data_IF_652906925173
#
_entry.id   IF_652906925173
#
_cell.length_a   1.000
_cell.length_b   1.000
_cell.length_c   1.000
_cell.angle_alpha   90.00
_cell.angle_beta   90.00
_cell.angle_gamma   90.00
#
_symmetry.space_group_name_H-M   'P 1'
#
loop_
_entity.id
_entity.type
_entity.pdbx_description
1 polymer ?
#
# COMPACT_ATOMS: atom_id res chain seq x y z
N UNK A 1 -12.28 15.11 -26.47
CA UNK A 1 -12.63 14.13 -26.06
C UNK A 1 -11.75 12.96 -25.08
N UNK A 2 -10.13 13.17 -25.30
CA UNK A 2 -9.18 12.60 -24.94
C UNK A 2 -8.93 12.64 -23.20
N UNK A 3 -9.63 13.46 -22.49
CA UNK A 3 -9.40 13.74 -21.40
C UNK A 3 -9.43 12.53 -20.59
N UNK A 4 -10.58 11.43 -20.63
CA UNK A 4 -10.79 11.09 -19.86
C UNK A 4 -9.99 9.67 -19.86
N UNK A 5 -9.60 9.09 -20.65
CA UNK A 5 -8.41 8.34 -21.16
C UNK A 5 -6.73 8.60 -20.32
N UNK A 6 -6.58 9.97 -20.65
CA UNK A 6 -5.14 10.81 -20.05
C UNK A 6 -5.59 10.41 -18.68
N UNK A 7 -6.39 10.48 -18.33
CA UNK A 7 -7.00 10.30 -16.38
C UNK A 7 -6.88 9.13 -15.67
N UNK A 8 -7.10 7.78 -16.69
CA UNK A 8 -7.50 6.77 -16.38
C UNK A 8 -6.69 6.25 -15.29
N UNK A 9 -5.09 6.58 -15.12
CA UNK A 9 -4.44 5.62 -13.63
C UNK A 9 -5.07 6.40 -12.09
N UNK A 10 -5.32 7.92 -12.75
CA UNK A 10 -6.06 8.17 -10.87
C UNK A 10 -7.48 7.81 -10.68
N UNK A 11 -8.63 7.30 -11.77
CA UNK A 11 -9.39 6.21 -11.46
C UNK A 11 -9.32 5.21 -10.55
N UNK A 12 -8.46 4.15 -11.65
CA UNK A 12 -7.79 3.24 -11.19
C UNK A 12 -7.24 3.43 -9.66
N UNK A 13 -6.44 3.88 -9.29
CA UNK A 13 -5.96 4.39 -8.05
C UNK A 13 -7.03 4.68 -6.80
N UNK A 14 -8.19 5.46 -7.44
CA UNK A 14 -9.09 5.89 -6.40
C UNK A 14 -10.00 4.46 -5.74
N UNK A 15 -10.29 3.67 -6.95
CA UNK A 15 -10.84 2.35 -6.99
C UNK A 15 -10.16 1.37 -5.74
N UNK A 16 -8.89 1.67 -6.51
CA UNK A 16 -8.13 0.51 -5.44
C UNK A 16 -7.79 0.74 -4.19
N UNK A 17 -7.32 2.35 -3.73
CA UNK A 17 -7.48 2.69 -2.80
C UNK A 17 -8.79 2.52 -1.93
N UNK A 18 -9.79 2.37 -2.67
CA UNK A 18 -10.88 2.56 -1.77
C UNK A 18 -11.19 0.84 -1.42
N UNK A 19 -10.86 -0.29 -2.27
CA UNK A 19 -10.86 -1.37 -2.03
C UNK A 19 -9.96 -1.96 -1.17
N UNK A 20 -8.48 -1.24 -1.15
CA UNK A 20 -7.81 -1.68 0.23
C UNK A 20 -8.13 -1.24 1.43
N UNK A 21 -8.61 -0.20 1.30
CA UNK A 21 -9.45 0.36 2.60
C UNK A 21 -10.49 0.08 3.44
N UNK A 22 -11.60 -0.70 2.41
CA UNK A 22 -12.72 -1.47 2.50
C UNK A 22 -12.40 -2.47 2.92
N UNK A 23 -10.83 -3.47 2.83
CA UNK A 23 -10.45 -4.86 3.15
C UNK A 23 -10.11 -4.13 4.94
N UNK A 24 -9.36 -3.65 5.18
CA UNK A 24 -8.90 -2.88 6.20
C UNK A 24 -10.03 -2.99 7.35
N UNK A 25 -11.45 -2.29 7.12
CA UNK A 25 -12.63 -2.30 7.17
C UNK A 25 -13.00 -3.36 8.17
N UNK A 26 -13.28 -3.99 6.71
CA UNK A 26 -14.41 -5.26 6.97
C UNK A 26 -14.58 -6.51 7.12
N UNK A 27 -12.86 -6.82 7.27
CA UNK A 27 -12.49 -8.05 7.49
C UNK A 27 -12.28 -8.12 9.23
N UNK A 28 -13.01 -8.97 9.90
CA UNK A 28 -11.90 -9.47 11.48
C UNK A 28 -10.72 -9.92 11.44
N UNK A 29 -10.13 -11.10 10.34
CA UNK A 29 -9.02 -11.75 10.09
C UNK A 29 -8.18 -10.46 10.19
N UNK A 30 -6.76 -10.65 11.09
CA UNK A 30 -5.88 -9.84 11.40
C UNK A 30 -4.60 -10.31 9.86
N UNK A 31 -4.29 -11.34 9.04
CA UNK A 31 -3.85 -11.31 8.04
C UNK A 31 -4.62 -10.82 7.00
N UNK A 32 -5.78 -10.90 6.52
CA UNK A 32 -6.97 -9.94 5.45
C UNK A 32 -6.23 -8.85 5.69
N UNK A 33 -6.57 -8.00 7.08
CA UNK A 33 -6.31 -6.69 7.23
C UNK A 33 -4.97 -6.38 6.56
N UNK A 34 -3.56 -7.19 7.38
CA UNK A 34 -2.51 -6.87 6.50
C UNK A 34 -2.38 -6.88 5.13
N UNK A 35 -3.08 -7.58 4.50
CA UNK A 35 -3.36 -8.18 3.28
C UNK A 35 -3.63 -6.59 2.00
N UNK A 36 -4.97 -6.10 3.28
CA UNK A 36 -5.59 -4.82 2.54
C UNK A 36 -4.93 -3.48 3.10
N UNK A 37 -3.98 -3.61 3.80
CA UNK A 37 -2.95 -2.56 3.90
C UNK A 37 -2.26 -2.87 2.88
N UNK A 38 -0.99 -3.40 2.78
CA UNK A 38 -0.59 -3.37 1.38
C UNK A 38 -1.06 -3.38 0.13
N UNK A 39 -2.81 -3.77 -0.24
CA UNK A 39 -3.06 -3.02 -1.03
C UNK A 39 -3.33 -1.61 -1.40
N UNK A 40 -3.49 -0.98 -0.41
CA UNK A 40 -3.89 0.28 -0.28
C UNK A 40 -2.63 1.27 -0.32
N UNK A 41 -1.71 0.78 0.65
CA UNK A 41 0.01 1.53 -0.01
C UNK A 41 0.13 1.04 -0.99
N UNK A 42 0.06 -0.46 -2.07
CA UNK A 42 0.47 -0.43 -3.49
C UNK A 42 0.11 0.67 -4.12
N UNK A 43 -1.55 1.40 -4.05
CA UNK A 43 -2.12 2.32 -4.75
C UNK A 43 -1.44 3.36 -4.80
N UNK A 44 -1.22 4.05 -3.25
CA UNK A 44 -0.29 5.13 -3.02
C UNK A 44 0.77 5.29 -4.16
N UNK A 45 1.53 4.15 -4.07
CA UNK A 45 2.83 3.99 -5.04
C UNK A 45 2.37 4.92 -6.64
N UNK A 46 1.21 3.87 -7.02
CA UNK A 46 1.00 4.22 -8.42
C UNK A 46 0.40 5.48 -8.38
N UNK A 47 -0.11 6.28 -7.45
CA UNK A 47 -0.14 8.11 -7.46
C UNK A 47 0.33 8.42 -8.01
N UNK A 48 1.75 8.15 -7.06
CA UNK A 48 3.17 9.30 -6.53
C UNK A 48 3.78 9.20 -8.01
N UNK A 49 3.95 7.68 -8.67
CA UNK A 49 4.74 7.58 -10.05
C UNK A 49 3.73 8.35 -11.22
N UNK A 50 2.31 8.28 -11.73
CA UNK A 50 1.27 8.85 -12.55
C UNK A 50 2.03 10.60 -12.48
N UNK A 51 2.18 11.35 -11.24
CA UNK A 51 2.64 12.13 -11.08
C UNK A 51 3.51 12.90 -10.97
N UNK A 52 4.63 11.49 -10.91
CA UNK A 52 6.29 11.89 -11.20
C UNK A 52 6.57 12.01 -13.11
N UNK A 53 5.63 11.48 -13.76
CA UNK A 53 6.05 11.49 -15.13
C UNK A 53 6.00 12.60 -15.38
N UNK A 54 7.06 12.69 -16.81
CA UNK A 54 7.20 14.32 -17.31
C UNK A 54 6.98 14.01 -18.80
N UNK A 55 5.63 14.40 -19.59
CA UNK A 55 5.74 13.74 -21.07
C UNK A 55 7.13 13.78 -22.17
N UNK A 56 7.68 12.74 -22.26
CA UNK A 56 8.87 12.58 -23.13
C UNK A 56 9.98 12.40 -22.47
N UNK A 57 9.99 11.95 -21.19
CA UNK A 57 10.73 12.48 -19.50
C UNK A 57 11.62 10.68 -19.65
N UNK A 58 12.95 10.06 -20.00
CA UNK A 58 13.47 9.10 -19.42
C UNK A 58 13.86 8.95 -18.00
N UNK A 59 13.97 7.74 -17.78
CA UNK A 59 14.55 7.04 -16.51
C UNK A 59 15.73 8.26 -15.54
N UNK A 60 15.71 9.26 -14.88
CA UNK A 60 16.66 10.12 -14.03
C UNK A 60 17.73 9.43 -14.00
N UNK A 61 18.86 9.08 -15.30
CA UNK A 61 19.94 8.38 -15.02
C UNK A 61 20.33 9.03 -16.35
N UNK A 62 21.40 9.60 -16.08
CA UNK A 62 22.79 10.88 -16.65
C UNK A 62 23.34 9.86 -17.64
N UNK A 63 22.76 10.21 -18.91
CA UNK A 63 22.91 9.77 -20.27
C UNK A 63 23.11 11.00 -21.29
N UNK A 64 23.76 10.88 -21.99
CA UNK A 64 24.53 12.11 -22.96
C UNK A 64 23.72 12.14 -24.22
N UNK A 65 22.55 10.56 -24.52
CA UNK A 65 21.91 10.76 -25.31
C UNK A 65 20.38 11.40 -25.37
N UNK A 66 20.31 11.60 -23.47
CA UNK A 66 18.84 12.02 -23.86
C UNK A 66 19.06 13.25 -22.35
N UNK A 67 18.35 14.28 -22.99
CA UNK A 67 17.89 15.94 -22.58
C UNK A 67 16.80 15.88 -21.64
N UNK A 68 15.75 14.99 -21.68
CA UNK A 68 14.83 15.12 -20.72
C UNK A 68 14.70 13.85 -19.50
N UNK A 69 14.26 14.34 -18.57
CA UNK A 69 14.38 13.15 -17.31
C UNK A 69 12.81 13.72 -16.40
N UNK A 70 12.67 12.51 -16.01
CA UNK A 70 11.45 12.52 -15.66
C UNK A 70 11.86 12.75 -13.89
N UNK A 71 10.96 12.92 -12.94
CA UNK A 71 11.05 13.73 -11.64
C UNK A 71 11.76 13.05 -10.89
N UNK A 72 12.70 12.98 -10.12
CA UNK A 72 13.85 12.19 -9.24
C UNK A 72 12.92 12.73 -7.92
N UNK A 73 12.43 12.84 -7.75
CA UNK A 73 11.37 13.21 -6.03
C UNK A 73 10.37 12.35 -5.66
N UNK A 74 9.36 11.79 -6.50
CA UNK A 74 8.92 11.08 -6.62
C UNK A 74 9.37 9.31 -6.35
N UNK A 75 10.33 9.00 -7.28
CA UNK A 75 11.43 7.46 -7.39
C UNK A 75 12.14 7.49 -6.06
N UNK A 76 12.52 8.65 -5.11
CA UNK A 76 13.11 8.41 -4.06
C UNK A 76 12.24 8.08 -2.59
N UNK A 77 11.12 9.19 -2.11
CA UNK A 77 9.66 8.82 -1.99
C UNK A 77 9.60 7.65 -2.06
N UNK A 78 9.06 7.09 -2.97
CA UNK A 78 8.98 5.70 -3.41
C UNK A 78 9.32 4.69 -2.60
N UNK A 79 10.75 4.59 -2.95
CA UNK A 79 11.77 3.32 -2.42
C UNK A 79 11.78 3.64 -0.96
N UNK A 80 11.69 4.77 -0.36
CA UNK A 80 11.41 4.72 1.03
C UNK A 80 10.34 3.86 1.64
N UNK A 81 9.30 4.35 0.86
CA UNK A 81 8.12 3.82 1.46
C UNK A 81 7.47 2.33 1.52
N UNK A 82 8.23 1.65 0.51
CA UNK A 82 8.50 0.45 -0.06
C UNK A 82 9.27 -0.01 1.06
N UNK A 83 10.23 0.17 1.20
CA UNK A 83 10.85 -0.53 2.29
C UNK A 83 10.41 -0.26 4.15
N UNK A 84 9.88 0.99 4.38
CA UNK A 84 8.95 1.09 5.62
C UNK A 84 7.19 0.44 5.23
N UNK A 85 7.15 -0.04 4.09
CA UNK A 85 6.08 -0.98 4.10
C UNK A 85 6.17 -2.50 4.41
N UNK A 86 6.94 -2.90 3.69
CA UNK A 86 7.60 -4.13 4.25
C UNK A 86 8.15 -4.39 5.67
N UNK A 87 8.32 -3.40 5.98
CA UNK A 87 9.14 -3.62 7.74
C UNK A 87 7.76 -3.88 8.19
N UNK A 88 6.82 -2.88 7.95
CA UNK A 88 5.79 -2.53 9.11
C UNK A 88 4.88 -3.61 8.85
N UNK A 89 4.63 -4.53 7.23
CA UNK A 89 4.03 -5.49 7.13
C UNK A 89 4.83 -6.83 7.70
N UNK A 90 5.86 -7.30 7.91
CA UNK A 90 6.72 -8.41 8.71
C UNK A 90 6.33 -7.88 10.01
N UNK A 91 6.60 -6.49 10.86
CA UNK A 91 6.54 -6.70 12.11
C UNK A 91 4.87 -6.94 12.64
N UNK A 92 3.84 -6.50 11.23
CA UNK A 92 2.14 -7.15 11.47
C UNK A 92 2.34 -8.37 11.57
N UNK A 93 2.94 -9.00 10.75
CA UNK A 93 2.95 -10.63 10.57
C UNK A 93 3.28 -11.42 11.90
N UNK A 94 4.28 -10.72 12.06
CA UNK A 94 5.24 -11.39 13.45
C UNK A 94 4.41 -11.03 14.47
N UNK A 95 3.12 -9.95 15.07
CA UNK A 95 2.47 -9.90 15.32
C UNK A 95 1.26 -10.65 15.58
N UNK A 96 0.91 -10.95 14.36
CA UNK A 96 -0.53 -12.18 13.85
C UNK A 96 -0.01 -13.40 14.86
N UNK A 97 1.35 -13.81 14.56
CA UNK A 97 2.21 -15.28 14.36
C UNK A 97 1.79 -15.45 16.60
N UNK A 98 2.24 -14.33 16.81
CA UNK A 98 2.58 -14.36 18.21
C UNK A 98 0.77 -14.25 19.33
N UNK A 99 -0.33 -13.41 18.01
CA UNK A 99 -1.54 -13.49 19.00
C UNK A 99 -1.93 -14.60 18.65
N UNK A 100 -1.59 -15.74 17.61
CA UNK A 100 -2.34 -16.77 17.57
C UNK A 100 -1.66 -17.85 18.25
N UNK A 101 -0.46 -17.79 18.54
CA UNK A 101 0.19 -18.43 19.80
C UNK A 101 -0.36 -18.62 21.19
N UNK A 102 -0.68 -17.21 21.34
CA UNK A 102 -2.04 -16.78 22.91
C UNK A 102 -3.06 -17.22 22.74
N UNK A 103 -4.10 -16.52 21.81
CA UNK A 103 -4.99 -16.74 21.75
C UNK A 103 -6.30 -17.79 20.88
N UNK A 104 -4.89 -18.87 20.30
CA UNK A 104 -5.64 -20.09 19.19
C UNK A 104 -6.32 -19.15 18.33
N UNK A 105 -6.26 -17.94 17.99
CA UNK A 105 -7.28 -17.66 16.98
C UNK A 105 -6.48 -16.50 16.25
N UNK A 106 -7.28 -15.86 14.88
CA UNK A 106 -6.80 -14.87 14.22
C UNK A 106 -7.57 -13.75 14.14
N UNK A 107 -9.13 -14.30 14.33
CA UNK A 107 -9.96 -13.06 14.27
C UNK A 107 -10.14 -12.39 15.71
N UNK A 108 -10.37 -11.04 15.61
CA UNK A 108 -10.58 -9.87 16.34
C UNK A 108 -11.36 -9.82 16.87
N UNK A 109 -12.36 -10.33 16.70
CA UNK A 109 -14.01 -10.62 17.24
C UNK A 109 -13.41 -11.43 18.78
N UNK A 110 -12.82 -12.79 18.25
CA UNK A 110 -12.82 -13.53 19.11
C UNK A 110 -11.34 -13.11 20.25
N UNK A 111 -10.86 -12.62 20.08
CA UNK A 111 -9.74 -12.38 21.10
C UNK A 111 -10.37 -11.24 21.85
N UNK A 112 -11.33 -9.94 21.51
CA UNK A 112 -11.60 -9.06 22.02
C UNK A 112 -12.68 -9.89 23.55
N UNK A 113 -13.29 -11.05 22.87
CA UNK A 113 -14.21 -11.53 24.10
C UNK A 113 -13.48 -12.19 24.94
N UNK A 114 -12.43 -12.58 24.66
CA UNK A 114 -11.70 -13.35 25.57
C UNK A 114 -11.11 -12.55 26.78
N UNK A 115 -10.79 -11.31 25.94
CA UNK A 115 -10.17 -10.20 26.97
C UNK A 115 -10.97 -9.75 27.96
N UNK A 116 -12.36 -9.18 27.28
CA UNK A 116 -13.67 -8.69 28.18
C UNK A 116 -14.00 -9.76 29.35
N UNK A 117 -14.26 -10.81 28.87
CA UNK A 117 -14.60 -11.93 29.42
C UNK A 117 -13.34 -12.84 30.65
N UNK A 118 -11.96 -12.14 30.78
CA UNK A 118 -11.09 -12.08 31.72
C UNK A 118 -11.30 -11.01 33.08
N UNK A 119 -12.15 -10.11 32.92
CA UNK A 119 -12.79 -8.85 33.69
C UNK A 119 -14.03 -9.48 34.49
#
# INVERSE_FOLDING_TARGET
MMSWLAQYNYYIVVVLMMIGFYIVIAQANLIKKLMGLSLFQTSVFILYISMGNVEGGTAPILDPEFGVFSNPLPHVLILTAIVVGVATTALGLALAVRLHEAYGTLEEDEIQQQDDGAC
#
